data_IF_766278022057
#
_entry.id   IF_766278022057
#
_cell.length_a   1.000
_cell.length_b   1.000
_cell.length_c   1.000
_cell.angle_alpha   90.00
_cell.angle_beta   90.00
_cell.angle_gamma   90.00
#
_symmetry.space_group_name_H-M   'P 1'
#
loop_
_entity.id
_entity.type
_entity.pdbx_description
1 polymer ?
#
# COMPACT_ATOMS: atom_id res chain seq x y z
N UNK A 1 -8.89 3.32 34.81
CA UNK A 1 -7.93 3.79 34.99
C UNK A 1 -6.60 2.81 34.98
N UNK A 2 -6.18 2.84 33.62
CA UNK A 2 -4.51 1.76 33.35
C UNK A 2 -3.44 2.26 32.96
N UNK A 3 -2.63 1.72 33.30
CA UNK A 3 -0.99 1.83 32.92
C UNK A 3 -0.68 1.96 31.90
N UNK A 4 0.36 2.52 31.02
CA UNK A 4 0.87 2.42 30.04
C UNK A 4 2.40 3.30 29.83
N UNK A 5 2.92 2.77 28.60
CA UNK A 5 4.20 3.60 28.38
C UNK A 5 3.56 4.71 28.08
N UNK A 6 4.27 5.84 27.77
CA UNK A 6 4.54 7.22 27.35
C UNK A 6 3.74 7.34 26.25
N UNK A 7 4.86 6.75 25.03
CA UNK A 7 4.51 6.63 23.65
C UNK A 7 3.33 5.91 23.32
N UNK A 8 3.06 4.96 23.21
CA UNK A 8 1.57 4.33 23.63
C UNK A 8 0.38 4.82 23.96
N UNK A 9 0.76 5.75 25.01
CA UNK A 9 -0.16 6.57 26.08
C UNK A 9 -0.77 7.61 24.94
N UNK A 10 -0.06 8.33 24.96
CA UNK A 10 0.05 9.32 23.52
C UNK A 10 -0.56 8.75 21.81
N UNK A 11 -0.97 7.84 21.69
CA UNK A 11 -1.02 7.12 20.43
C UNK A 11 -2.64 6.65 21.10
N UNK A 12 -2.99 6.54 21.92
CA UNK A 12 -4.43 6.27 22.43
C UNK A 12 -5.25 7.70 22.96
N UNK A 13 -4.17 8.28 23.32
CA UNK A 13 -5.06 9.83 23.43
C UNK A 13 -5.74 9.92 21.87
N UNK A 14 -4.38 10.07 21.16
CA UNK A 14 -4.65 10.57 20.17
C UNK A 14 -6.22 9.86 18.69
N UNK A 15 -5.92 8.67 19.30
CA UNK A 15 -6.81 7.36 18.42
C UNK A 15 -8.21 7.02 19.22
N UNK A 16 -8.21 7.21 20.61
CA UNK A 16 -9.60 6.91 20.65
C UNK A 16 -9.74 7.79 21.67
N UNK A 17 -11.36 7.73 22.34
CA UNK A 17 -11.80 8.15 23.27
C UNK A 17 -12.69 7.48 24.63
N UNK A 18 -12.60 7.72 25.64
CA UNK A 18 -13.07 7.11 26.34
C UNK A 18 -14.81 6.68 25.91
N UNK A 19 -15.53 5.46 26.45
CA UNK A 19 -17.10 4.55 26.57
C UNK A 19 -17.86 5.80 26.27
N UNK A 20 -17.71 6.89 27.05
CA UNK A 20 -18.47 7.43 27.21
C UNK A 20 -18.54 8.85 26.46
N UNK A 21 -17.52 8.76 25.15
CA UNK A 21 -17.50 9.52 24.40
C UNK A 21 -16.39 11.05 24.77
N UNK A 22 -16.08 11.20 25.78
CA UNK A 22 -15.22 11.95 26.58
C UNK A 22 -13.55 12.07 25.93
N UNK A 23 -13.21 13.13 26.09
CA UNK A 23 -11.58 12.88 25.61
C UNK A 23 -11.23 12.04 26.98
N UNK A 24 -9.32 11.55 26.21
CA UNK A 24 -8.69 11.16 27.21
C UNK A 24 -7.42 11.70 27.11
N UNK A 25 -6.93 11.58 28.79
CA UNK A 25 -5.77 12.01 29.22
C UNK A 25 -4.75 11.18 30.03
N UNK A 26 -3.47 12.09 29.44
CA UNK A 26 -2.12 11.35 29.98
C UNK A 26 -1.00 12.02 31.23
N UNK A 27 -1.60 12.09 32.33
CA UNK A 27 -1.27 12.34 33.44
C UNK A 27 -0.04 11.15 33.50
N UNK A 28 0.94 12.02 34.41
CA UNK A 28 1.85 11.02 35.06
C UNK A 28 0.73 10.24 36.75
N UNK A 29 1.28 8.80 36.73
CA UNK A 29 0.36 8.52 37.40
C UNK A 29 0.82 8.22 39.43
N UNK A 30 1.77 9.13 39.49
CA UNK A 30 2.41 9.60 40.71
C UNK A 30 1.37 9.55 41.73
N UNK A 31 0.26 10.44 41.66
CA UNK A 31 -0.40 10.92 42.28
C UNK A 31 -1.76 10.00 43.00
N UNK A 32 -2.01 8.49 42.07
CA UNK A 32 -2.50 7.27 42.29
C UNK A 32 -1.65 6.30 42.71
N UNK A 33 0.01 6.60 43.04
CA UNK A 33 0.52 5.32 43.64
C UNK A 33 1.22 4.38 42.42
N UNK A 34 1.33 4.97 41.27
CA UNK A 34 1.73 3.79 40.09
C UNK A 34 3.19 5.16 39.63
N UNK A 35 3.89 4.22 39.24
CA UNK A 35 5.20 4.72 39.09
C UNK A 35 5.43 4.83 37.23
N UNK A 36 4.41 5.45 36.50
CA UNK A 36 3.91 5.13 34.73
C UNK A 36 2.92 5.97 34.52
N UNK A 37 3.17 6.27 33.11
CA UNK A 37 2.03 7.07 32.79
C UNK A 37 0.49 6.41 32.75
N UNK A 38 -0.32 7.19 32.73
CA UNK A 38 -1.94 6.31 32.72
C UNK A 38 -2.93 7.12 32.56
N UNK A 39 -3.80 6.20 31.44
CA UNK A 39 -4.65 6.84 30.93
C UNK A 39 -5.91 6.91 31.47
N UNK A 40 -6.76 8.14 31.34
CA UNK A 40 -7.76 8.53 32.42
C UNK A 40 -8.95 9.34 31.11
N UNK A 41 -10.27 9.07 31.34
CA UNK A 41 -11.32 9.71 31.00
C UNK A 41 -11.22 11.35 31.48
N UNK A 42 -11.60 11.92 30.49
CA UNK A 42 -11.63 13.57 31.52
C UNK A 42 -12.82 14.08 31.82
N UNK A 43 -14.12 12.72 31.43
CA UNK A 43 -14.85 13.38 32.24
C UNK A 43 -15.35 12.68 33.72
N UNK A 44 -14.93 11.39 33.73
CA UNK A 44 -15.35 10.54 34.78
C UNK A 44 -13.94 10.05 34.90
N UNK A 45 -12.78 9.78 36.04
CA UNK A 45 -11.71 8.63 36.41
C UNK A 45 -12.48 7.14 36.56
N UNK A 46 -13.14 7.10 36.92
CA UNK A 46 -13.78 5.29 36.87
C UNK A 46 -13.85 4.59 36.12
N UNK A 47 -14.03 4.94 34.78
CA UNK A 47 -14.19 4.90 33.28
C UNK A 47 -12.71 4.14 33.17
N UNK A 48 -12.93 2.60 32.75
CA UNK A 48 -11.50 2.18 32.44
C UNK A 48 -11.62 1.68 31.03
N UNK A 49 -12.64 1.79 29.70
CA UNK A 49 -13.03 1.15 28.57
C UNK A 49 -12.69 2.52 27.88
N UNK A 50 -11.76 2.08 26.54
CA UNK A 50 -11.57 3.26 25.63
C UNK A 50 -12.12 2.48 24.21
N UNK A 51 -12.51 3.31 23.62
CA UNK A 51 -13.16 2.79 21.95
C UNK A 51 -12.16 3.70 21.40
N UNK A 52 -12.17 3.29 20.23
CA UNK A 52 -11.44 4.33 18.88
C UNK A 52 -12.35 5.32 18.60
N UNK A 53 -11.58 6.29 18.18
CA UNK A 53 -12.42 7.38 18.03
C UNK A 53 -12.63 7.04 16.44
N UNK A 54 -13.93 7.32 16.29
CA UNK A 54 -14.72 7.09 15.02
C UNK A 54 -14.05 7.76 14.10
N UNK A 55 -14.15 7.25 12.82
CA UNK A 55 -13.38 8.16 11.95
C UNK A 55 -14.41 8.46 11.21
N UNK A 56 -14.05 9.63 10.44
CA UNK A 56 -15.31 10.63 9.85
C UNK A 56 -16.21 9.39 8.79
N UNK A 57 -15.89 8.63 8.36
CA UNK A 57 -16.45 7.12 7.19
C UNK A 57 -17.12 6.39 8.29
N UNK A 58 -16.74 6.25 9.77
CA UNK A 58 -17.51 5.38 10.14
C UNK A 58 -18.43 6.44 11.11
N UNK A 59 -18.55 7.23 11.60
CA UNK A 59 -19.32 8.85 11.98
C UNK A 59 -20.41 8.55 10.83
N UNK A 60 -19.97 8.96 9.31
CA UNK A 60 -20.91 8.80 8.10
C UNK A 60 -21.99 7.69 8.26
N UNK A 61 -21.46 6.03 8.55
CA UNK A 61 -22.01 5.45 8.28
C UNK A 61 -22.61 5.07 9.20
N UNK A 62 -22.64 5.51 10.61
CA UNK A 62 -23.30 5.42 11.77
C UNK A 62 -24.61 6.22 11.63
N UNK A 63 -24.67 7.54 10.41
CA UNK A 63 -25.73 8.35 10.37
C UNK A 63 -25.62 9.66 11.07
N UNK A 64 -24.20 9.99 11.50
CA UNK A 64 -24.10 11.23 12.68
C UNK A 64 -23.69 12.34 11.16
N UNK A 65 -24.46 13.68 12.25
CA UNK A 65 -23.96 14.99 10.90
C UNK A 65 -22.77 15.45 10.98
N UNK A 66 -22.44 14.93 9.74
CA UNK A 66 -21.14 15.47 9.29
C UNK A 66 -21.18 16.92 8.63
N UNK A 67 -19.96 17.66 8.62
CA UNK A 67 -19.92 18.96 7.48
C UNK A 67 -20.12 18.34 6.21
N UNK A 68 -21.11 19.16 5.39
CA UNK A 68 -21.06 18.83 3.71
C UNK A 68 -20.26 18.93 2.90
N UNK A 69 -19.21 19.09 3.20
CA UNK A 69 -18.06 18.70 2.78
C UNK A 69 -17.11 17.56 2.58
N UNK A 70 -17.68 17.38 3.66
CA UNK A 70 -16.44 16.02 4.20
C UNK A 70 -17.66 14.61 4.06
N UNK A 71 -19.07 15.26 4.01
CA UNK A 71 -19.78 14.08 3.70
C UNK A 71 -19.82 13.72 2.39
N UNK A 72 -20.05 14.79 1.33
CA UNK A 72 -19.47 15.24 0.16
C UNK A 72 -18.16 14.23 -0.98
N UNK A 73 -17.22 14.95 0.05
CA UNK A 73 -15.92 13.60 -0.09
C UNK A 73 -16.10 12.62 -0.40
N UNK A 74 -16.44 12.01 1.37
CA UNK A 74 -16.64 10.58 1.43
C UNK A 74 -17.20 9.91 0.19
N UNK A 75 -18.62 10.35 0.34
CA UNK A 75 -19.60 10.21 -1.16
C UNK A 75 -18.47 10.43 -2.13
N UNK A 76 -18.27 10.87 -2.64
CA UNK A 76 -17.57 10.83 -3.85
C UNK A 76 -16.55 10.03 -4.49
N UNK A 77 -15.10 9.79 -3.05
CA UNK A 77 -14.33 8.65 -3.04
C UNK A 77 -15.39 7.16 -3.01
N UNK A 78 -16.40 6.89 -2.01
CA UNK A 78 -17.16 5.96 -2.41
C UNK A 78 -18.03 5.49 -3.50
N UNK A 79 -18.35 6.27 -4.15
CA UNK A 79 -18.66 6.35 -5.57
C UNK A 79 -18.00 5.56 -6.33
N UNK A 80 -17.05 6.59 -6.60
CA UNK A 80 -15.37 5.66 -7.41
C UNK A 80 -14.97 4.61 -6.93
N UNK A 81 -14.92 4.23 -6.07
CA UNK A 81 -14.58 2.96 -4.86
C UNK A 81 -15.50 1.69 -5.72
N UNK A 82 -16.83 1.96 -5.29
CA UNK A 82 -17.86 0.82 -6.05
C UNK A 82 -18.04 0.93 -7.49
N UNK A 83 -17.70 2.06 -8.23
CA UNK A 83 -17.71 1.92 -9.42
C UNK A 83 -16.57 0.81 -9.83
N UNK A 84 -15.65 1.13 -9.81
CA UNK A 84 -14.41 0.32 -9.84
C UNK A 84 -14.73 -1.36 -9.10
N UNK A 85 -14.92 -1.60 -8.16
CA UNK A 85 -15.30 -3.10 -7.70
C UNK A 85 -16.73 -3.49 -8.28
N UNK A 86 -17.67 -2.62 -9.02
CA UNK A 86 -18.68 -3.50 -9.57
C UNK A 86 -18.02 -3.40 -11.10
N UNK A 87 -17.12 -3.11 -11.42
CA UNK A 87 -16.56 -3.21 -12.85
C UNK A 87 -15.68 -4.86 -12.72
N UNK A 88 -14.72 -4.67 -11.21
CA UNK A 88 -13.94 -5.91 -10.91
C UNK A 88 -14.94 -6.69 -10.73
N UNK A 89 -15.94 -6.83 -9.79
CA UNK A 89 -17.06 -8.23 -9.63
C UNK A 89 -17.02 -8.72 -10.29
N UNK A 90 -17.79 -7.53 -11.77
CA UNK A 90 -18.03 -8.01 -13.03
C UNK A 90 -17.25 -8.71 -13.90
N UNK A 91 -16.12 -8.51 -13.88
CA UNK A 91 -15.20 -9.55 -14.34
C UNK A 91 -15.09 -10.98 -13.58
N UNK A 92 -14.99 -10.64 -12.43
CA UNK A 92 -14.92 -11.96 -11.54
C UNK A 92 -16.08 -12.77 -11.89
N UNK A 93 -17.56 -12.22 -12.04
CA UNK A 93 -18.93 -13.02 -12.36
C UNK A 93 -18.54 -13.58 -13.62
N UNK A 94 -17.94 -13.07 -14.97
CA UNK A 94 -17.92 -13.25 -16.26
C UNK A 94 -16.76 -13.78 -16.20
N UNK A 95 -15.82 -14.64 -15.42
CA UNK A 95 -15.04 -15.57 -15.64
C UNK A 95 -13.99 -15.23 -16.67
N UNK A 96 -13.70 -13.73 -16.79
CA UNK A 96 -12.57 -12.92 -17.71
C UNK A 96 -11.71 -13.09 -17.01
N UNK A 97 -10.90 -13.76 -16.86
CA UNK A 97 -9.51 -13.79 -16.35
C UNK A 97 -8.32 -13.58 -17.73
N UNK A 98 -8.52 -12.97 -18.24
CA UNK A 98 -7.62 -12.61 -19.43
C UNK A 98 -7.68 -10.85 -19.47
N UNK A 99 -8.67 -10.54 -19.18
CA UNK A 99 -9.46 -9.01 -18.82
C UNK A 99 -8.60 -8.59 -16.96
N UNK A 100 -8.97 -9.43 -16.34
CA UNK A 100 -8.90 -9.60 -15.10
C UNK A 100 -7.33 -9.41 -14.83
N UNK A 101 -6.71 -10.36 -15.15
CA UNK A 101 -5.30 -10.22 -14.93
C UNK A 101 -4.10 -9.17 -15.91
N UNK A 102 -5.29 -8.76 -16.79
CA UNK A 102 -4.37 -7.29 -17.87
C UNK A 102 -4.82 -6.07 -16.42
N UNK A 103 -5.95 -6.13 -15.71
CA UNK A 103 -6.08 -5.17 -14.76
C UNK A 103 -5.28 -5.38 -13.40
N UNK A 104 -5.11 -6.71 -12.99
CA UNK A 104 -4.22 -6.96 -11.60
C UNK A 104 -2.35 -6.79 -12.19
N UNK A 105 -2.32 -7.07 -13.03
CA UNK A 105 -0.78 -6.37 -13.56
C UNK A 105 -0.34 -5.04 -13.49
N UNK A 106 -1.40 -4.59 -13.92
CA UNK A 106 -1.15 -2.77 -13.91
C UNK A 106 -1.02 -2.34 -12.08
N UNK A 107 -1.93 -2.82 -11.38
CA UNK A 107 -2.31 -2.87 -10.06
C UNK A 107 -1.49 -3.42 -9.33
N UNK A 108 -0.70 -4.30 -9.58
CA UNK A 108 0.58 -5.34 -8.72
C UNK A 108 1.49 -5.30 -9.20
N UNK A 109 2.29 -4.20 -10.05
CA UNK A 109 3.23 -4.61 -11.21
C UNK A 109 4.68 -5.31 -10.38
N UNK A 110 4.64 -5.68 -9.51
CA UNK A 110 5.75 -6.27 -8.23
C UNK A 110 5.40 -7.32 -8.22
N UNK A 111 4.14 -8.00 -7.36
CA UNK A 111 3.95 -9.31 -7.16
C UNK A 111 3.79 -9.87 -8.34
N UNK A 112 2.88 -9.04 -9.21
CA UNK A 112 2.66 -9.89 -10.59
C UNK A 112 2.93 -9.89 -11.62
N UNK A 113 4.56 -9.03 -11.72
CA UNK A 113 5.24 -8.86 -12.98
C UNK A 113 5.23 -10.02 -13.77
N UNK A 114 5.16 -11.11 -13.92
CA UNK A 114 4.53 -12.14 -15.38
C UNK A 114 3.32 -11.91 -15.43
N UNK A 115 2.99 -11.96 -16.61
CA UNK A 115 1.60 -12.00 -17.42
C UNK A 115 0.85 -13.64 -16.39
N UNK A 116 1.63 -14.88 -16.91
CA UNK A 116 1.12 -15.81 -16.07
C UNK A 116 0.86 -16.25 -14.71
N UNK A 117 1.74 -15.12 -14.18
CA UNK A 117 1.23 -15.36 -12.72
C UNK A 117 0.17 -14.26 -12.26
N UNK A 118 0.11 -12.75 -13.12
CA UNK A 118 -1.47 -12.46 -12.87
C UNK A 118 -2.75 -12.95 -13.48
N UNK A 119 -2.74 -13.92 -14.14
CA UNK A 119 -3.95 -14.59 -14.95
C UNK A 119 -3.87 -16.41 -14.16
N UNK A 120 -2.60 -16.76 -13.43
CA UNK A 120 -2.72 -17.54 -12.17
C UNK A 120 -3.55 -17.07 -11.15
N UNK A 121 -3.28 -15.67 -10.81
CA UNK A 121 -3.84 -15.52 -9.78
C UNK A 121 -5.10 -15.13 -9.80
N UNK A 122 -5.62 -14.74 -11.13
CA UNK A 122 -6.62 -14.20 -11.60
C UNK A 122 -7.68 -15.31 -11.51
N UNK A 123 -6.86 -15.99 -12.33
CA UNK A 123 -8.13 -17.64 -12.13
C UNK A 123 -8.35 -18.02 -10.64
N UNK A 124 -7.44 -17.98 -9.51
CA UNK A 124 -7.78 -18.32 -8.54
C UNK A 124 -8.39 -17.84 -7.60
N UNK A 125 -8.63 -16.39 -7.57
CA UNK A 125 -9.81 -15.58 -7.59
C UNK A 125 -11.45 -16.17 -7.66
N UNK A 126 -11.52 -16.07 -9.38
CA UNK A 126 -12.64 -16.41 -10.11
C UNK A 126 -12.75 -17.79 -9.31
N UNK A 127 -12.22 -18.59 -9.35
CA UNK A 127 -12.54 -19.96 -8.72
C UNK A 127 -12.84 -19.83 -6.89
N UNK A 128 -12.75 -19.09 -6.23
CA UNK A 128 -12.92 -18.65 -4.99
C UNK A 128 -14.05 -18.15 -4.95
N UNK A 129 -14.42 -17.65 -6.01
CA UNK A 129 -15.33 -16.09 -5.78
C UNK A 129 -15.06 -14.73 -4.95
N UNK A 130 -13.75 -14.48 -4.78
CA UNK A 130 -13.35 -13.67 -4.20
C UNK A 130 -12.70 -12.51 -5.18
N UNK A 131 -13.35 -10.87 -5.03
CA UNK A 131 -12.77 -9.66 -5.65
C UNK A 131 -11.48 -9.60 -4.88
N UNK A 132 -10.46 -9.40 -6.05
CA UNK A 132 -9.26 -8.98 -5.99
C UNK A 132 -9.37 -7.32 -5.34
N UNK A 133 -8.09 -7.31 -4.92
CA UNK A 133 -7.63 -6.08 -3.69
C UNK A 133 -8.71 -6.01 -2.50
N UNK A 134 -9.69 -6.38 -2.48
CA UNK A 134 -10.50 -6.27 -1.21
C UNK A 134 -10.61 -7.65 -0.37
N UNK A 135 -10.93 -8.61 -1.40
CA UNK A 135 -11.22 -10.01 -1.05
C UNK A 135 -9.97 -10.84 -0.44
N UNK A 136 -8.73 -10.42 -1.78
CA UNK A 136 -7.49 -11.37 -1.76
C UNK A 136 -6.42 -10.18 -2.76
N UNK A 137 -5.35 -10.41 -2.28
CA UNK A 137 -4.23 -9.66 -2.38
C UNK A 137 -2.79 -10.37 -2.88
N UNK A 138 -2.21 -10.45 -3.86
CA UNK A 138 -1.14 -11.33 -3.89
C UNK A 138 -0.17 -10.40 -3.08
N UNK A 139 1.14 -11.36 -2.96
CA UNK A 139 2.12 -10.90 -1.97
C UNK A 139 2.87 -11.97 -2.37
N UNK A 140 4.55 -11.21 -3.48
CA UNK A 140 5.56 -12.37 -3.65
C UNK A 140 4.63 -13.30 -4.47
N UNK A 141 4.22 -13.14 -5.15
CA UNK A 141 3.66 -14.15 -6.30
C UNK A 141 2.29 -14.92 -5.67
N UNK A 142 2.21 -14.61 -4.04
CA UNK A 142 0.97 -15.71 -3.79
C UNK A 142 -0.38 -15.26 -3.34
N UNK A 143 -1.43 -15.27 -3.49
CA UNK A 143 -2.86 -15.26 -2.71
C UNK A 143 -3.27 -15.27 -1.29
N UNK A 144 -2.83 -14.11 -1.06
CA UNK A 144 -3.68 -13.81 0.56
C UNK A 144 -4.79 -13.23 0.78
N UNK A 145 -5.68 -14.41 1.91
CA UNK A 145 -6.72 -13.61 1.87
C UNK A 145 -6.87 -11.88 2.91
N UNK A 146 -7.61 -11.12 2.63
CA UNK A 146 -7.53 -9.90 3.44
C UNK A 146 -8.24 -10.32 4.92
N UNK A 147 -7.94 -9.85 5.79
CA UNK A 147 -8.97 -9.73 7.25
C UNK A 147 -10.07 -8.65 6.68
N UNK A 148 -10.40 -8.10 5.62
CA UNK A 148 -11.66 -7.56 5.18
C UNK A 148 -12.60 -8.93 4.94
N UNK A 149 -11.92 -9.46 4.41
CA UNK A 149 -13.00 -10.75 3.60
C UNK A 149 -13.16 -11.36 4.49
N UNK A 150 -12.40 -12.05 5.73
CA UNK A 150 -12.87 -12.71 6.61
C UNK A 150 -14.03 -12.01 7.91
N UNK A 151 -13.98 -10.34 7.96
CA UNK A 151 -14.62 -9.58 8.83
C UNK A 151 -16.28 -9.66 7.89
N UNK A 152 -15.95 -9.51 7.15
CA UNK A 152 -17.33 -9.44 5.96
C UNK A 152 -18.00 -11.15 5.92
N UNK A 153 -17.24 -11.98 5.88
CA UNK A 153 -17.83 -13.39 6.13
C UNK A 153 -18.57 -13.39 7.57
N UNK A 154 -17.75 -12.47 8.38
CA UNK A 154 -18.57 -12.70 10.18
C UNK A 154 -19.77 -11.86 9.69
N UNK A 155 -19.36 -10.95 9.45
CA UNK A 155 -20.49 -9.88 9.36
C UNK A 155 -22.06 -10.32 8.54
N UNK A 156 -22.14 -11.53 8.27
CA UNK A 156 -22.65 -12.45 6.79
C UNK A 156 -23.75 -13.29 7.56
N UNK A 157 -22.72 -13.77 8.72
CA UNK A 157 -22.91 -14.89 9.29
C UNK A 157 -24.47 -14.93 10.57
N UNK A 158 -24.97 -14.58 10.49
CA UNK A 158 -26.31 -14.57 11.40
C UNK A 158 -26.27 -14.99 12.71
N UNK A 159 -25.08 -16.15 13.05
CA UNK A 159 -24.94 -16.87 14.31
C UNK A 159 -23.80 -16.10 14.66
N UNK A 160 -23.06 -14.92 14.22
CA UNK A 160 -22.09 -13.86 14.84
C UNK A 160 -22.66 -12.95 15.69
N UNK A 161 -22.21 -12.93 16.49
CA UNK A 161 -22.62 -12.40 18.01
C UNK A 161 -21.21 -10.83 17.96
N UNK A 162 -20.70 -10.91 17.34
CA UNK A 162 -19.20 -9.76 16.84
C UNK A 162 -17.98 -10.41 18.16
N UNK A 163 -17.17 -9.47 18.13
CA UNK A 163 -15.46 -9.80 18.99
C UNK A 163 -15.71 -8.61 19.79
N UNK A 164 -14.81 -9.04 20.30
CA UNK A 164 -13.99 -8.32 21.45
C UNK A 164 -12.24 -8.46 21.96
N UNK A 165 -11.38 -7.41 22.14
CA UNK A 165 -10.23 -7.70 22.85
C UNK A 165 -10.28 -7.46 23.79
N UNK A 166 -8.91 -7.98 24.17
CA UNK A 166 -7.88 -8.35 25.27
C UNK A 166 -6.69 -7.89 25.47
N UNK A 167 -6.47 -6.29 25.72
CA UNK A 167 -4.93 -6.20 25.15
C UNK A 167 -4.05 -6.63 26.99
N UNK A 168 -3.13 -6.99 26.61
CA UNK A 168 -2.01 -8.17 27.77
C UNK A 168 -1.30 -6.87 28.64
N UNK A 169 -1.65 -6.89 30.26
CA UNK A 169 -0.71 -6.12 30.74
C UNK A 169 0.77 -6.46 30.46
N UNK A 170 1.58 -5.95 31.28
CA UNK A 170 2.74 -6.53 31.43
C UNK A 170 2.74 -7.80 32.31
N UNK A 171 2.28 -8.11 33.31
CA UNK A 171 1.89 -9.27 34.45
C UNK A 171 0.99 -10.15 33.79
N UNK A 172 0.06 -9.83 32.72
CA UNK A 172 -0.37 -11.09 31.76
C UNK A 172 0.56 -11.32 30.71
N UNK A 173 1.24 -10.66 30.35
CA UNK A 173 2.48 -11.24 29.09
C UNK A 173 3.91 -11.97 29.87
N UNK A 174 4.00 -11.59 31.22
CA UNK A 174 4.89 -12.57 31.99
C UNK A 174 4.57 -13.71 32.42
N UNK A 175 3.01 -13.85 32.58
CA UNK A 175 2.47 -15.03 33.09
C UNK A 175 2.17 -16.09 31.82
N UNK A 176 2.72 -15.62 30.75
CA UNK A 176 2.35 -16.60 29.51
C UNK A 176 3.78 -16.48 29.32
N UNK A 177 4.70 -16.10 29.60
CA UNK A 177 6.43 -16.44 28.90
C UNK A 177 6.43 -15.31 27.41
N UNK A 178 5.68 -14.36 27.53
CA UNK A 178 5.96 -13.01 26.38
C UNK A 178 6.73 -12.14 26.42
N UNK A 179 7.57 -11.50 25.94
CA UNK A 179 8.55 -10.48 25.74
C UNK A 179 7.68 -9.27 26.60
N UNK A 180 8.12 -8.45 27.61
CA UNK A 180 7.32 -7.37 28.32
C UNK A 180 7.19 -6.42 27.56
N UNK A 181 8.04 -6.24 25.92
CA UNK A 181 8.09 -5.28 24.78
C UNK A 181 7.53 -5.91 23.73
N UNK A 182 7.12 -7.05 23.41
CA UNK A 182 5.83 -7.08 23.01
C UNK A 182 4.54 -6.90 22.57
N UNK A 183 3.99 -6.96 21.80
CA UNK A 183 2.27 -6.21 21.91
C UNK A 183 1.60 -7.90 21.90
N UNK A 184 1.01 -7.77 22.71
CA UNK A 184 0.34 -8.98 22.78
C UNK A 184 -1.58 -8.66 22.96
N UNK A 185 -2.05 -9.49 22.04
CA UNK A 185 -3.03 -8.92 21.92
C UNK A 185 -4.18 -10.50 21.66
N UNK A 186 -4.98 -10.58 22.12
CA UNK A 186 -6.43 -11.56 22.48
C UNK A 186 -7.96 -11.08 21.59
N UNK A 187 -7.88 -11.84 20.98
CA UNK A 187 -9.05 -11.44 20.05
C UNK A 187 -10.33 -12.20 20.45
N UNK A 188 -11.33 -12.43 21.13
CA UNK A 188 -12.72 -13.06 21.13
C UNK A 188 -14.09 -12.75 20.55
N UNK A 189 -14.35 -14.17 19.92
CA UNK A 189 -15.23 -13.84 18.96
C UNK A 189 -16.02 -15.02 19.29
N UNK A 190 -17.82 -14.72 19.27
CA UNK A 190 -18.60 -14.51 20.01
C UNK A 190 -19.73 -15.52 18.69
N UNK A 191 -19.95 -16.97 18.79
CA UNK A 191 -21.10 -17.26 17.93
C UNK A 191 -22.38 -17.82 18.57
N UNK A 192 -23.52 -18.08 18.11
CA UNK A 192 -24.66 -18.80 18.21
C UNK A 192 -24.31 -20.13 18.44
N UNK A 193 -24.44 -20.95 19.58
CA UNK A 193 -24.09 -22.26 19.81
C UNK A 193 -22.68 -22.56 20.28
N UNK A 194 -21.95 -21.70 19.84
CA UNK A 194 -20.73 -22.15 21.06
C UNK A 194 -20.83 -21.58 22.47
N UNK A 195 -20.63 -23.02 23.05
CA UNK A 195 -20.12 -22.60 24.58
C UNK A 195 -19.45 -21.84 25.12
N UNK A 196 -18.49 -21.66 24.46
CA UNK A 196 -17.07 -20.47 24.53
C UNK A 196 -17.01 -19.51 23.53
N UNK A 197 -16.23 -18.82 23.45
CA UNK A 197 -15.52 -17.84 22.08
C UNK A 197 -14.92 -18.85 21.64
N UNK A 198 -14.21 -17.94 20.83
CA UNK A 198 -12.87 -18.71 19.83
C UNK A 198 -12.21 -17.38 20.15
N UNK A 199 -11.10 -17.71 20.51
CA UNK A 199 -9.65 -17.20 21.15
C UNK A 199 -8.76 -17.71 20.34
N UNK A 200 -7.76 -16.08 19.78
CA UNK A 200 -6.74 -16.00 18.82
C UNK A 200 -6.07 -14.85 19.70
N UNK A 201 -4.74 -15.33 19.14
CA UNK A 201 -3.35 -14.82 19.50
C UNK A 201 -3.12 -13.81 18.84
N UNK A 202 -3.18 -12.71 18.97
CA UNK A 202 -2.04 -11.71 18.22
C UNK A 202 -0.49 -11.17 18.39
N UNK A 203 -0.10 -11.47 17.51
CA UNK A 203 1.49 -11.07 18.83
C UNK A 203 2.77 -10.30 17.53
N UNK A 204 3.19 -9.09 18.12
CA UNK A 204 3.81 -8.39 17.20
C UNK A 204 4.97 -8.00 18.32
N UNK A 205 5.90 -8.76 17.91
CA UNK A 205 7.75 -8.80 18.63
C UNK A 205 8.09 -7.49 18.66
N UNK A 206 8.83 -7.25 19.65
CA UNK A 206 9.77 -6.02 19.87
C UNK A 206 10.69 -5.85 18.22
N UNK A 207 10.96 -7.17 17.67
CA UNK A 207 11.87 -7.00 17.00
C UNK A 207 11.36 -6.42 15.23
N UNK A 208 9.58 -6.98 15.56
CA UNK A 208 9.29 -6.20 13.93
C UNK A 208 8.70 -4.89 14.57
N UNK A 209 8.71 -4.38 15.69
CA UNK A 209 8.47 -3.01 15.39
C UNK A 209 9.43 -1.78 15.72
N UNK A 210 11.15 -2.38 16.01
CA UNK A 210 12.14 -1.85 15.64
C UNK A 210 13.00 -2.49 13.91
N UNK A 211 12.61 -3.16 13.51
CA UNK A 211 12.68 -3.75 12.10
C UNK A 211 12.37 -2.14 10.95
N UNK A 212 13.24 -1.22 11.47
CA UNK A 212 12.87 0.15 10.10
C UNK A 212 13.36 -0.76 8.51
N UNK A 213 14.48 -1.71 8.65
CA UNK A 213 14.32 -2.46 7.28
C UNK A 213 13.06 -3.32 6.78
N UNK A 214 12.28 -3.27 6.40
CA UNK A 214 11.27 -3.93 5.75
C UNK A 214 12.49 -5.53 5.55
N UNK A 215 12.27 -6.54 6.27
CA UNK A 215 12.77 -7.82 6.54
C UNK A 215 14.27 -8.02 5.73
N UNK A 216 15.22 -8.85 5.58
CA UNK A 216 16.18 -9.07 4.96
C UNK A 216 16.09 -9.18 3.39
N UNK A 217 16.82 -8.50 2.57
CA UNK A 217 16.79 -8.59 1.40
C UNK A 217 16.60 -10.03 0.79
N UNK A 218 15.82 -10.96 0.61
CA UNK A 218 15.57 -12.10 0.00
C UNK A 218 16.89 -12.01 -1.43
N UNK A 219 18.10 -12.89 -1.11
CA UNK A 219 19.25 -13.05 -1.54
C UNK A 219 19.36 -13.93 -2.69
N UNK A 220 18.35 -15.07 -2.84
CA UNK A 220 17.84 -14.94 -3.86
C UNK A 220 16.95 -14.74 -5.27
N UNK A 221 16.47 -13.55 -4.51
CA UNK A 221 15.98 -12.73 -5.72
C UNK A 221 15.90 -11.42 -6.03
N UNK A 222 17.22 -10.95 -4.98
CA UNK A 222 17.99 -9.40 -5.09
C UNK A 222 16.62 -8.50 -4.98
N UNK A 223 15.23 -8.97 -5.08
CA UNK A 223 14.33 -7.81 -4.89
C UNK A 223 14.25 -7.77 -3.50
N UNK A 224 14.00 -6.09 -2.95
CA UNK A 224 13.87 -5.96 -1.77
C UNK A 224 12.07 -5.79 -1.70
N UNK A 225 10.99 -6.98 -1.91
CA UNK A 225 9.99 -6.72 -1.26
C UNK A 225 9.96 -6.06 0.22
N UNK A 226 8.59 -5.23 -0.03
CA UNK A 226 8.08 -4.49 1.16
C UNK A 226 7.84 -5.65 2.06
N UNK A 227 8.86 -5.86 3.44
CA UNK A 227 8.25 -7.33 3.97
C UNK A 227 6.77 -5.82 5.18
N UNK A 228 5.94 -6.62 5.55
CA UNK A 228 4.86 -5.76 6.02
C UNK A 228 5.19 -4.89 6.86
N UNK A 229 5.10 -3.84 6.62
CA UNK A 229 5.41 -2.39 7.56
C UNK A 229 5.21 -2.48 8.76
N UNK A 230 5.43 -3.42 9.28
CA UNK A 230 4.99 -3.58 11.29
C UNK A 230 5.27 -2.41 12.01
N UNK A 231 6.57 -1.90 11.92
CA UNK A 231 7.06 -0.44 12.70
C UNK A 231 6.68 0.41 12.52
N UNK A 232 5.71 0.60 11.20
CA UNK A 232 4.65 1.95 11.09
C UNK A 232 3.62 1.79 12.09
N UNK A 233 2.81 0.53 11.85
CA UNK A 233 1.42 0.30 12.25
C UNK A 233 1.75 -0.65 13.41
N UNK A 234 2.61 -0.96 14.55
CA UNK A 234 2.71 -2.41 15.13
C UNK A 234 1.10 -2.72 15.96
N UNK A 235 0.73 -1.70 15.88
CA UNK A 235 -0.65 -1.66 16.76
C UNK A 235 -1.96 -2.63 16.08
N UNK A 236 -1.75 -1.69 14.80
CA UNK A 236 -3.01 -2.69 14.10
C UNK A 236 -2.92 -3.40 13.74
N UNK A 237 -1.67 -3.89 13.13
CA UNK A 237 -0.99 -5.73 12.97
C UNK A 237 -1.61 -6.38 14.42
N UNK A 238 -1.06 -5.85 15.43
CA UNK A 238 -1.06 -7.17 16.31
C UNK A 238 -2.83 -7.30 16.40
N UNK A 239 -3.54 -6.28 16.30
CA UNK A 239 -4.97 -6.75 16.39
C UNK A 239 -5.27 -7.40 15.06
N UNK A 240 -5.02 -7.39 13.88
CA UNK A 240 -5.58 -8.00 12.42
C UNK A 240 -4.96 -9.27 12.80
N UNK A 241 -3.62 -9.56 13.66
CA UNK A 241 -3.17 -10.98 13.76
C UNK A 241 -3.68 -11.97 14.91
N UNK A 242 -4.48 -11.07 15.89
CA UNK A 242 -5.42 -11.70 16.20
C UNK A 242 -6.46 -12.13 16.07
N UNK A 243 -7.71 -11.05 15.58
CA UNK A 243 -8.93 -11.75 14.69
C UNK A 243 -8.52 -12.55 13.53
N UNK A 244 -7.00 -12.65 12.80
CA UNK A 244 -6.99 -13.74 11.80
C UNK A 244 -6.55 -14.94 12.46
N UNK A 245 -6.00 -15.00 13.67
CA UNK A 245 -6.30 -16.61 14.25
C UNK A 245 -7.93 -16.78 14.86
N UNK A 246 -7.84 -15.73 15.54
CA UNK A 246 -9.40 -16.25 16.18
C UNK A 246 -10.36 -16.85 15.07
N UNK A 247 -10.47 -15.92 13.67
CA UNK A 247 -11.71 -16.56 12.44
C UNK A 247 -11.18 -17.69 11.65
N UNK A 248 -9.82 -17.74 11.49
CA UNK A 248 -9.39 -19.21 10.93
C UNK A 248 -10.50 -20.32 11.68
N UNK A 249 -10.53 -20.30 12.88
CA UNK A 249 -10.99 -20.99 13.89
C UNK A 249 -12.06 -21.76 13.27
N UNK A 250 -12.85 -20.73 12.56
CA UNK A 250 -14.46 -20.84 12.35
C UNK A 250 -14.48 -21.04 10.50
N UNK A 251 -13.85 -19.90 10.13
CA UNK A 251 -14.03 -20.20 8.60
C UNK A 251 -12.76 -20.78 8.18
N UNK A 252 -12.77 -21.97 7.62
CA UNK A 252 -11.41 -22.40 6.78
C UNK A 252 -11.88 -21.82 5.51
N UNK A 253 -10.13 -21.15 5.33
CA UNK A 253 -10.11 -20.04 4.21
C UNK A 253 -9.05 -21.05 3.23
N UNK A 254 -10.31 -21.40 1.98
CA UNK A 254 -9.22 -22.15 1.38
C UNK A 254 -8.11 -20.97 0.71
N UNK A 255 -7.08 -21.82 1.39
CA UNK A 255 -5.60 -21.33 0.94
C UNK A 255 -5.06 -22.36 0.32
N UNK A 256 -4.56 -22.05 -1.42
CA UNK A 256 -3.95 -22.81 -1.91
C UNK A 256 -2.86 -23.74 -0.86
N UNK A 257 -2.58 -24.92 -1.28
CA UNK A 257 -1.95 -25.98 -0.57
C UNK A 257 -0.52 -25.23 -0.96
N UNK A 258 0.28 -24.82 0.44
CA UNK A 258 1.62 -24.33 0.84
C UNK A 258 1.33 -24.94 2.20
N UNK A 259 1.65 -26.36 2.42
CA UNK A 259 1.83 -26.87 3.73
C UNK A 259 3.15 -26.44 4.78
N UNK A 260 3.46 -24.98 3.97
CA UNK A 260 5.08 -24.88 5.10
C UNK A 260 5.12 -23.00 4.97
N UNK A 261 4.17 -22.39 4.99
CA UNK A 261 4.68 -20.96 5.50
C UNK A 261 4.27 -20.53 6.76
N UNK A 262 5.13 -20.33 7.38
CA UNK A 262 4.74 -20.01 8.81
C UNK A 262 3.62 -18.74 9.21
N UNK A 263 2.28 -19.58 9.44
CA UNK A 263 1.31 -18.96 10.40
C UNK A 263 1.99 -17.33 10.60
N UNK A 264 0.76 -16.70 10.31
CA UNK A 264 0.81 -15.03 10.75
C UNK A 264 1.19 -13.86 9.63
N UNK A 265 1.36 -13.81 8.27
CA UNK A 265 1.34 -13.15 7.63
C UNK A 265 0.23 -12.61 6.87
N UNK A 266 -0.72 -11.71 7.82
CA UNK A 266 -1.38 -10.73 7.90
C UNK A 266 -0.92 -9.33 6.54
N UNK A 267 -1.20 -9.25 5.62
CA UNK A 267 -0.31 -8.49 4.60
C UNK A 267 -1.08 -7.20 4.61
N UNK A 268 -0.40 -6.32 5.51
CA UNK A 268 -1.08 -5.05 5.36
C UNK A 268 -1.10 -4.12 3.74
N UNK A 269 -1.80 -4.43 2.82
CA UNK A 269 -2.10 -3.51 1.88
C UNK A 269 -2.14 -2.36 2.12
N UNK A 270 -1.39 -1.67 2.14
CA UNK A 270 -1.58 0.00 1.74
C UNK A 270 -1.43 0.01 0.47
N UNK A 271 -2.06 0.27 -0.28
CA UNK A 271 -2.96 0.82 -1.12
C UNK A 271 -2.26 1.99 -1.17
N UNK A 272 -0.91 3.05 -1.24
CA UNK A 272 -1.26 3.66 -2.09
C UNK A 272 -1.40 3.81 -3.85
N UNK A 273 -2.25 4.50 -4.01
CA UNK A 273 -2.98 4.43 -5.40
C UNK A 273 -1.65 5.57 -5.52
N UNK A 274 -0.50 5.31 -6.35
CA UNK A 274 0.76 6.20 -7.04
C UNK A 274 -0.27 6.88 -7.86
N UNK A 275 -0.57 8.36 -7.82
CA UNK A 275 -0.82 9.25 -8.65
C UNK A 275 0.31 8.94 -9.39
N UNK A 276 0.33 9.21 -10.85
CA UNK A 276 1.32 9.11 -11.78
C UNK A 276 2.25 10.35 -11.38
N UNK A 277 3.52 9.97 -11.89
CA UNK A 277 4.63 10.68 -10.45
C UNK A 277 4.88 11.83 -10.41
N UNK A 278 4.46 12.52 -9.16
CA UNK A 278 5.44 13.40 -8.89
C UNK A 278 6.48 12.82 -8.38
N UNK A 279 7.54 13.03 -8.82
CA UNK A 279 8.81 12.82 -8.61
C UNK A 279 9.76 13.21 -7.75
N UNK A 280 9.89 12.24 -6.67
CA UNK A 280 11.54 12.56 -5.98
C UNK A 280 12.17 11.76 -6.45
N UNK A 281 13.25 11.80 -6.91
CA UNK A 281 14.76 10.91 -6.81
C UNK A 281 15.50 11.09 -5.19
N UNK A 282 15.82 9.84 -4.87
CA UNK A 282 17.61 10.37 -3.91
C UNK A 282 18.02 9.28 -4.24
N UNK A 283 19.08 10.31 -5.28
CA UNK A 283 20.25 9.52 -4.85
C UNK A 283 20.92 8.48 -4.54
N UNK A 284 22.50 7.78 -5.51
CA UNK A 284 23.25 6.75 -4.92
C UNK A 284 23.93 6.87 -5.67
N UNK A 285 25.40 7.66 -5.82
CA UNK A 285 26.89 7.60 -6.52
C UNK A 285 27.57 8.24 -5.73
N UNK A 286 28.50 8.64 -5.59
CA UNK A 286 29.67 7.14 -5.53
C UNK A 286 31.31 7.71 -4.95
N UNK A 287 32.07 6.95 -4.63
CA UNK A 287 33.69 7.42 -4.95
C UNK A 287 34.33 5.89 -4.44
N UNK A 288 35.48 5.48 -5.27
CA UNK A 288 36.12 6.19 -5.91
C UNK A 288 37.24 5.55 -6.73
N UNK A 289 37.34 5.45 -7.91
CA UNK A 289 39.00 5.33 -8.57
C UNK A 289 40.16 4.95 -7.42
N UNK A 290 40.82 4.31 -8.79
CA UNK A 290 42.42 4.00 -9.12
C UNK A 290 43.62 2.89 -8.51
N UNK A 291 43.89 2.27 -9.40
CA UNK A 291 45.14 1.80 -9.45
C UNK A 291 45.99 0.49 -9.95
N UNK A 292 46.51 0.41 -10.98
CA UNK A 292 47.27 -0.49 -11.24
C UNK A 292 47.63 -1.83 -11.18
N UNK A 293 47.75 -2.44 -12.54
CA UNK A 293 49.50 -3.96 -12.35
C UNK A 293 48.82 -5.10 -12.20
N UNK A 294 49.21 -6.12 -13.47
CA UNK A 294 49.46 -7.28 -13.88
C UNK A 294 50.46 -7.85 -13.13
N UNK A 295 51.08 -9.11 -13.50
CA UNK A 295 50.18 -11.06 -14.50
C UNK A 295 51.04 -11.79 -13.53
N UNK A 296 50.33 -12.82 -14.72
CA UNK A 296 50.70 -14.46 -14.89
C UNK A 296 49.60 -15.55 -14.21
N UNK A 297 49.47 -16.59 -14.67
CA UNK A 297 49.45 -17.28 -16.16
C UNK A 297 48.93 -18.59 -16.09
N UNK A 298 48.27 -18.97 -17.03
CA UNK A 298 48.57 -20.28 -17.96
C UNK A 298 47.02 -20.98 -17.50
N UNK A 299 46.16 -21.53 -18.24
CA UNK A 299 46.49 -22.50 -19.47
C UNK A 299 45.45 -22.66 -20.64
N UNK A 300 45.81 -22.71 -21.91
CA UNK A 300 45.10 -23.42 -23.52
C UNK A 300 44.04 -24.29 -23.03
N UNK A 301 43.34 -24.83 -23.88
CA UNK A 301 42.50 -24.45 -25.40
C UNK A 301 41.47 -25.91 -25.65
N UNK A 302 40.52 -25.41 -26.31
CA UNK A 302 40.27 -25.96 -27.29
C UNK A 302 38.61 -25.53 -27.94
N UNK A 303 38.26 -24.96 -28.90
CA UNK A 303 37.56 -25.10 -30.01
C UNK A 303 37.98 -25.75 -31.30
N UNK A 304 36.54 -26.32 -31.93
CA UNK A 304 35.81 -25.51 -32.55
C UNK A 304 34.20 -26.32 -33.05
N UNK A 305 33.73 -25.44 -33.79
CA UNK A 305 32.84 -25.30 -34.78
C UNK A 305 31.82 -24.04 -34.81
N UNK A 306 32.03 -23.27 -36.30
CA UNK A 306 31.16 -22.00 -36.64
C UNK A 306 29.33 -22.64 -36.84
N UNK A 307 28.50 -22.19 -36.97
CA UNK A 307 28.07 -20.45 -37.42
C UNK A 307 26.53 -20.05 -37.31
N UNK A 308 26.16 -18.96 -37.78
CA UNK A 308 26.87 -17.59 -38.15
C UNK A 308 26.15 -16.09 -37.03
N UNK A 309 26.53 -15.16 -37.63
CA UNK A 309 26.54 -14.00 -36.68
C UNK A 309 24.87 -13.36 -37.53
N UNK A 310 24.54 -12.83 -35.92
CA UNK A 310 23.27 -11.80 -36.13
C UNK A 310 24.20 -10.39 -35.88
N UNK A 311 23.75 -9.35 -36.96
CA UNK A 311 24.75 -8.05 -36.71
C UNK A 311 23.85 -7.58 -35.63
N UNK A 312 25.15 -7.13 -35.10
CA UNK A 312 24.60 -5.71 -33.90
C UNK A 312 24.49 -4.41 -34.69
N UNK A 313 23.64 -3.79 -34.95
CA UNK A 313 23.12 -2.50 -35.29
C UNK A 313 23.45 -1.79 -34.05
N UNK A 314 23.96 -0.73 -34.45
CA UNK A 314 24.67 0.61 -33.71
C UNK A 314 23.47 1.48 -33.35
N UNK A 315 22.84 1.92 -32.28
CA UNK A 315 21.81 2.73 -32.21
C UNK A 315 22.31 4.59 -32.63
N UNK A 316 22.87 4.48 -33.73
CA UNK A 316 23.09 5.91 -33.44
C UNK A 316 23.24 6.22 -35.45
N UNK A 317 21.74 6.42 -35.66
CA UNK A 317 21.82 7.17 -36.76
C UNK A 317 20.50 7.65 -37.77
N UNK A 318 20.08 8.78 -37.73
CA UNK A 318 18.66 9.01 -38.42
C UNK A 318 17.51 8.77 -37.99
N UNK A 319 17.01 9.94 -37.00
CA UNK A 319 15.89 10.27 -37.43
C UNK A 319 15.89 12.06 -37.72
N UNK A 320 16.01 12.13 -39.34
CA UNK A 320 16.43 13.59 -39.72
C UNK A 320 14.69 13.16 -40.33
N UNK A 321 13.81 13.64 -39.68
CA UNK A 321 12.23 13.72 -39.48
C UNK A 321 11.75 14.63 -39.94
N UNK A 322 10.84 14.88 -41.20
CA UNK A 322 10.42 15.46 -41.96
C UNK A 322 9.46 16.95 -40.49
N UNK A 323 10.47 17.94 -40.17
CA UNK A 323 9.21 19.49 -40.54
C UNK A 323 8.12 19.73 -39.34
N UNK A 324 8.56 19.23 -38.33
CA UNK A 324 6.73 19.79 -37.46
C UNK A 324 7.96 20.35 -36.36
N UNK A 325 7.64 21.62 -36.50
CA UNK A 325 8.42 23.16 -36.15
C UNK A 325 7.16 23.43 -35.05
N UNK A 326 7.10 23.35 -33.57
CA UNK A 326 6.56 23.46 -33.06
C UNK A 326 6.52 25.56 -33.22
N UNK A 327 5.62 26.13 -32.81
CA UNK A 327 6.28 27.90 -32.67
C UNK A 327 6.49 28.33 -31.58
N UNK A 328 7.96 28.72 -31.43
CA UNK A 328 8.39 28.79 -30.22
C UNK A 328 7.55 29.87 -29.27
N UNK A 329 6.83 30.92 -30.11
CA UNK A 329 6.34 31.95 -29.60
C UNK A 329 4.97 31.62 -28.99
N UNK A 330 4.53 30.85 -29.68
CA UNK A 330 2.98 30.18 -28.96
C UNK A 330 3.48 29.28 -27.93
N UNK A 331 4.32 28.64 -27.61
CA UNK A 331 4.99 27.80 -26.70
C UNK A 331 5.25 28.79 -25.67
N UNK A 332 5.68 29.77 -26.03
CA UNK A 332 5.76 31.00 -24.72
C UNK A 332 4.95 31.19 -24.05
N UNK A 333 3.79 31.97 -24.91
CA UNK A 333 2.76 32.09 -24.43
C UNK A 333 1.56 31.38 -23.59
N UNK A 334 1.77 30.08 -24.39
CA UNK A 334 0.73 29.29 -23.39
C UNK A 334 1.28 29.07 -22.24
N UNK A 335 2.41 28.46 -22.10
CA UNK A 335 3.36 28.44 -20.92
C UNK A 335 3.48 29.53 -19.80
N UNK A 336 3.35 30.88 -20.33
CA UNK A 336 2.94 32.24 -19.35
C UNK A 336 1.23 31.67 -18.85
N UNK A 337 0.65 31.28 -19.97
CA UNK A 337 -1.03 31.20 -19.48
C UNK A 337 -1.44 29.91 -18.54
N UNK A 338 -0.64 29.23 -18.52
CA UNK A 338 -0.69 27.76 -17.78
C UNK A 338 0.48 28.19 -16.85
N UNK A 339 1.07 28.80 -16.47
CA UNK A 339 2.20 29.11 -15.16
C UNK A 339 2.71 28.17 -15.18
N UNK A 340 3.38 27.89 -16.15
CA UNK A 340 4.32 26.66 -16.26
C UNK A 340 5.27 27.22 -16.61
N UNK A 341 6.65 26.49 -15.85
CA UNK A 341 7.97 26.61 -16.52
C UNK A 341 8.59 26.23 -17.56
N UNK A 342 9.95 26.37 -18.20
CA UNK A 342 10.66 25.55 -18.82
C UNK A 342 10.84 24.24 -18.71
N UNK A 343 11.20 23.96 -16.98
CA UNK A 343 10.86 22.65 -16.69
C UNK A 343 9.78 22.01 -16.42
N UNK A 344 8.75 22.46 -15.70
CA UNK A 344 7.38 21.90 -16.09
C UNK A 344 7.39 21.45 -17.34
N UNK A 345 7.29 22.26 -18.17
CA UNK A 345 7.12 21.66 -19.65
C UNK A 345 8.00 20.68 -20.14
N UNK A 346 9.05 20.08 -20.08
CA UNK A 346 10.13 19.49 -19.92
C UNK A 346 9.52 18.40 -19.76
N UNK A 347 9.15 18.27 -17.81
CA UNK A 347 8.63 17.24 -17.02
C UNK A 347 7.66 16.49 -17.55
N UNK A 348 6.64 17.15 -18.35
CA UNK A 348 5.92 16.91 -18.96
C UNK A 348 5.77 15.85 -20.20
N UNK A 349 6.75 16.32 -21.01
CA UNK A 349 7.37 15.77 -22.58
C UNK A 349 7.82 14.31 -21.87
N UNK A 350 8.57 14.46 -20.87
CA UNK A 350 9.68 13.53 -20.53
C UNK A 350 9.00 12.59 -20.01
N UNK A 351 7.53 12.42 -19.16
CA UNK A 351 6.73 11.96 -18.70
C UNK A 351 5.49 10.90 -19.75
N UNK A 352 5.12 11.95 -20.16
CA UNK A 352 4.24 11.78 -21.40
C UNK A 352 4.90 10.74 -22.63
N UNK A 353 5.72 11.14 -23.06
CA UNK A 353 5.75 10.65 -24.69
C UNK A 353 7.62 10.16 -24.14
N UNK A 354 8.36 9.68 -23.06
CA UNK A 354 9.03 9.45 -22.75
C UNK A 354 10.26 9.46 -23.25
N UNK A 355 10.70 11.13 -23.64
CA UNK A 355 11.58 11.33 -24.58
C UNK A 355 12.70 11.86 -23.45
N UNK A 356 13.86 11.76 -23.88
CA UNK A 356 15.55 12.24 -22.96
C UNK A 356 15.28 13.65 -22.52
N UNK A 357 15.10 13.79 -21.03
CA UNK A 357 15.15 15.52 -20.69
C UNK A 357 16.45 16.07 -21.00
N UNK A 358 17.50 15.67 -21.50
CA UNK A 358 19.05 16.35 -21.52
C UNK A 358 18.71 17.53 -22.51
N UNK A 359 19.53 18.70 -21.66
CA UNK A 359 19.43 19.87 -23.14
C UNK A 359 18.49 20.66 -22.80
N UNK A 360 17.95 21.95 -23.01
CA UNK A 360 17.71 23.15 -23.43
C UNK A 360 15.66 22.17 -23.67
N UNK A 361 14.76 23.25 -23.33
CA UNK A 361 13.38 23.05 -23.95
C UNK A 361 12.93 22.44 -24.96
N UNK A 362 14.00 23.67 -26.01
CA UNK A 362 13.84 23.20 -27.79
C UNK A 362 14.54 21.94 -27.93
N UNK A 363 15.70 21.34 -27.13
CA UNK A 363 16.59 20.34 -27.91
C UNK A 363 15.47 19.21 -27.48
N UNK A 364 14.42 19.46 -26.39
CA UNK A 364 13.76 17.94 -26.37
C UNK A 364 12.34 18.32 -27.32
N UNK A 365 12.08 19.41 -27.42
CA UNK A 365 10.83 19.46 -28.16
C UNK A 365 11.13 18.90 -29.71
N UNK A 366 12.54 18.96 -29.97
CA UNK A 366 13.02 18.96 -31.37
C UNK A 366 13.55 17.09 -31.90
N UNK A 367 13.09 15.92 -30.72
CA UNK A 367 12.92 14.70 -30.27
C UNK A 367 11.63 14.25 -30.36
N UNK A 368 10.75 15.03 -30.18
CA UNK A 368 9.44 14.03 -30.81
C UNK A 368 9.03 14.00 -31.95
N UNK A 369 8.45 12.81 -32.24
CA UNK A 369 7.88 12.45 -33.70
C UNK A 369 6.98 13.65 -33.72
N UNK A 370 6.22 13.50 -34.96
CA UNK A 370 5.50 14.74 -35.15
C UNK A 370 4.07 14.42 -34.37
N UNK A 371 3.34 13.02 -34.57
CA UNK A 371 2.16 12.75 -33.92
C UNK A 371 2.45 12.99 -32.58
N UNK A 372 3.32 12.83 -31.69
CA UNK A 372 3.61 13.69 -30.41
C UNK A 372 3.64 14.83 -30.04
N UNK A 373 4.23 15.52 -31.19
CA UNK A 373 4.14 16.93 -31.55
C UNK A 373 2.70 17.32 -31.66
N UNK A 374 2.13 17.16 -32.28
CA UNK A 374 0.35 17.10 -32.41
C UNK A 374 -0.20 16.58 -31.23
N UNK A 375 -0.24 15.79 -30.52
CA UNK A 375 -0.74 15.59 -29.22
C UNK A 375 0.02 16.53 -28.27
N UNK A 376 1.07 16.81 -28.05
CA UNK A 376 1.43 17.77 -27.35
C UNK A 376 0.68 18.76 -27.25
N UNK A 377 0.51 19.42 -28.78
CA UNK A 377 -0.24 20.76 -28.76
C UNK A 377 -1.45 20.82 -28.70
N UNK A 378 -2.27 19.63 -28.94
CA UNK A 378 -3.56 19.12 -28.61
C UNK A 378 -3.98 19.24 -27.20
N UNK A 379 -2.90 18.57 -26.42
CA UNK A 379 -2.96 18.46 -24.69
C UNK A 379 -3.11 20.06 -24.41
N UNK A 380 -2.09 20.56 -24.57
CA UNK A 380 -1.82 22.09 -24.18
C UNK A 380 -2.86 22.80 -24.44
N UNK A 381 -3.17 23.10 -25.68
CA UNK A 381 -4.81 23.92 -26.09
C UNK A 381 -6.12 23.27 -25.08
N UNK A 382 -6.15 21.90 -25.13
CA UNK A 382 -7.63 21.20 -24.18
C UNK A 382 -7.51 21.72 -22.79
N UNK A 383 -5.78 22.12 -21.89
CA UNK A 383 -5.47 23.01 -20.91
C UNK A 383 -5.92 24.26 -20.95
N UNK A 384 -5.60 24.63 -22.16
CA UNK A 384 -5.68 26.19 -22.06
C UNK A 384 -7.72 26.55 -21.99
N UNK A 385 -7.89 25.95 -23.02
CA UNK A 385 -9.96 25.79 -22.56
C UNK A 385 -10.35 25.61 -21.15
N UNK A 386 -9.67 24.64 -20.70
CA UNK A 386 -10.23 24.01 -19.25
C UNK A 386 -10.20 25.23 -18.00
N UNK A 387 -9.20 26.13 -18.31
CA UNK A 387 -8.97 27.03 -17.43
C UNK A 387 -10.00 27.78 -17.20
N UNK A 388 -11.12 27.83 -16.38
CA UNK A 388 -12.05 28.52 -16.33
C UNK A 388 -11.63 29.85 -16.39
N UNK A 389 -12.35 30.78 -17.22
CA UNK A 389 -11.99 32.20 -17.32
C UNK A 389 -12.01 32.97 -16.03
N UNK A 390 -10.30 33.37 -15.77
CA UNK A 390 -10.45 34.13 -14.49
C UNK A 390 -11.33 35.34 -14.53
N UNK A 391 -12.20 35.85 -16.06
CA UNK A 391 -12.33 37.70 -16.33
C UNK A 391 -14.25 36.99 -16.64
N UNK A 392 -14.67 36.17 -16.42
CA UNK A 392 -16.10 35.99 -16.33
C UNK A 392 -16.79 36.35 -15.23
#
# INVERSE_FOLDING_TARGET
MFAVDCEFGKTIVATCTCECGALLTLPWGGAYGLDSFVIKCAADPSHDKVVPVKSFYQMWKDGEELPSFIKDNIERKLRRKIMEQNNVKALVVKQDADKLSTYLQVRFPQDLARREAALDFAKWCIAHQLEPIRDCVPYHGNPYITIEWVDRQASQDKGFKGYSYKVFSQQDKEALDFDSKDLVVECQANWDGLEQPLVGLGVVTKLEKESVTGGPIDEATGKGYRSPVIHLKPQQMVFKRARAATFKQHYHIPAPILEELPYTTVVEAEYRIIPEPEGAEETGKAAGEKVAAAPKAKAQATNPVSAPAAEERSPDEAIEGEGFSIDPTWLSESQKTLKWTGDTCKTFLVSKYKVSPQGTLEDVIKRLTREQAEDFVDDVNSRLEKQPGLFE
#
